data_IF_042636347748
#
_entry.id   IF_042636347748
#
_cell.length_a   1.000
_cell.length_b   1.000
_cell.length_c   1.000
_cell.angle_alpha   90.00
_cell.angle_beta   90.00
_cell.angle_gamma   90.00
#
_symmetry.space_group_name_H-M   'P 1'
#
loop_
_entity.id
_entity.type
_entity.pdbx_description
1 polymer ?
#
# COMPACT_ATOMS: atom_id res chain seq x y z
N UNK A 1 4.08 7.13 9.60
CA UNK A 1 3.11 8.08 9.23
C UNK A 1 4.10 9.40 9.05
N UNK A 2 4.56 9.83 9.95
CA UNK A 2 5.56 11.24 9.72
C UNK A 2 6.85 10.91 8.27
N UNK A 3 7.51 9.91 8.38
CA UNK A 3 8.32 9.63 7.11
C UNK A 3 7.42 9.86 6.19
N UNK A 4 6.65 9.37 5.86
CA UNK A 4 5.34 9.20 4.72
C UNK A 4 5.01 10.54 4.43
N UNK A 5 4.64 11.36 5.25
CA UNK A 5 4.02 12.68 5.05
C UNK A 5 5.35 13.70 4.55
N UNK A 6 6.35 13.56 4.97
CA UNK A 6 7.55 13.85 4.30
C UNK A 6 8.37 13.62 3.04
N UNK A 7 8.37 12.23 2.64
CA UNK A 7 8.30 11.90 1.61
C UNK A 7 7.36 12.46 0.33
N UNK A 8 6.07 12.26 0.99
CA UNK A 8 5.20 13.07 -0.12
C UNK A 8 5.12 14.27 -0.33
N UNK A 9 5.79 15.14 0.84
CA UNK A 9 5.90 16.64 0.37
C UNK A 9 4.18 17.27 0.87
N UNK A 10 3.56 16.34 1.79
CA UNK A 10 2.79 17.02 2.88
C UNK A 10 3.32 17.83 3.92
N UNK A 11 4.33 17.87 4.27
CA UNK A 11 4.62 19.09 4.72
C UNK A 11 6.45 19.05 4.37
N UNK A 12 6.91 20.40 4.49
CA UNK A 12 8.17 20.68 4.31
C UNK A 12 9.10 19.97 5.53
N UNK A 13 10.29 19.74 4.80
CA UNK A 13 11.07 19.01 5.76
C UNK A 13 12.00 20.87 6.67
N UNK A 14 11.81 20.77 7.72
CA UNK A 14 12.68 21.88 8.61
C UNK A 14 14.43 22.43 7.98
N UNK A 15 14.79 21.17 7.82
CA UNK A 15 16.29 21.34 7.84
C UNK A 15 17.12 20.10 6.86
N UNK A 16 18.16 20.18 6.32
CA UNK A 16 18.46 19.03 5.79
C UNK A 16 17.65 19.29 4.14
N UNK A 17 18.19 18.28 3.32
CA UNK A 17 17.54 18.09 2.26
C UNK A 17 16.80 16.19 2.18
N UNK A 18 16.12 16.15 1.28
CA UNK A 18 15.37 14.65 0.78
C UNK A 18 15.27 14.24 -0.64
N UNK A 19 16.15 14.37 -1.23
CA UNK A 19 15.80 13.38 -2.80
C UNK A 19 15.71 12.52 -3.26
N UNK A 20 14.93 12.64 -4.02
CA UNK A 20 14.61 11.65 -5.31
C UNK A 20 15.62 10.87 -6.31
N UNK A 21 15.67 10.18 -6.22
CA UNK A 21 16.94 9.99 -7.24
C UNK A 21 17.88 10.82 -7.71
N UNK A 22 18.13 11.82 -6.87
CA UNK A 22 19.65 12.73 -6.84
C UNK A 22 18.41 14.03 -6.66
N UNK A 23 17.53 13.79 -7.04
CA UNK A 23 16.62 15.29 -7.29
C UNK A 23 15.90 15.69 -6.04
N UNK A 24 16.67 16.74 -5.59
CA UNK A 24 15.77 17.74 -4.30
C UNK A 24 14.49 17.95 -4.39
N UNK A 25 13.69 16.82 -3.48
CA UNK A 25 11.82 17.15 -3.89
C UNK A 25 11.34 18.58 -3.35
N UNK A 26 12.18 19.52 -2.69
CA UNK A 26 11.56 20.86 -2.56
C UNK A 26 11.83 21.80 -4.04
N UNK A 27 12.63 21.23 -4.51
CA UNK A 27 12.75 21.88 -6.21
C UNK A 27 11.66 21.60 -7.11
N UNK A 28 10.95 20.55 -7.44
CA UNK A 28 9.95 20.09 -8.06
C UNK A 28 8.61 20.21 -7.85
N UNK A 29 7.60 19.91 -9.01
CA UNK A 29 6.40 20.86 -8.60
C UNK A 29 5.89 19.55 -7.99
N UNK A 30 4.55 19.51 -7.28
CA UNK A 30 3.98 18.57 -6.46
C UNK A 30 3.18 17.36 -7.33
N UNK A 31 2.89 18.37 -8.43
CA UNK A 31 1.97 17.52 -9.41
C UNK A 31 3.24 16.37 -10.08
N UNK A 32 4.36 16.74 -10.02
CA UNK A 32 5.43 15.62 -10.89
C UNK A 32 5.71 14.67 -9.82
N UNK A 33 5.98 15.19 -8.15
CA UNK A 33 6.19 14.01 -7.51
C UNK A 33 5.39 13.34 -7.31
N UNK A 34 3.70 13.69 -6.58
CA UNK A 34 2.53 12.66 -6.72
C UNK A 34 2.61 11.89 -7.84
N UNK A 35 2.60 12.42 -8.75
CA UNK A 35 2.05 11.31 -9.94
C UNK A 35 2.65 10.36 -10.09
N UNK A 36 4.30 10.25 -9.34
CA UNK A 36 4.78 8.81 -9.69
C UNK A 36 4.43 7.74 -8.29
N UNK A 37 3.43 8.48 -7.25
CA UNK A 37 3.93 7.64 -6.05
C UNK A 37 2.03 7.19 -6.08
N UNK A 38 1.67 5.74 -5.35
CA UNK A 38 0.93 5.55 -4.97
C UNK A 38 0.47 5.47 -3.41
N UNK A 39 -0.29 5.89 -3.00
CA UNK A 39 -0.37 6.34 -1.45
C UNK A 39 -1.56 5.83 -0.78
N UNK A 40 -1.73 4.16 -0.66
CA UNK A 40 -2.66 3.89 0.30
C UNK A 40 -2.87 3.75 2.24
N UNK A 41 -3.39 4.60 2.17
CA UNK A 41 -3.61 5.05 3.78
C UNK A 41 -4.50 3.47 4.50
N UNK A 42 -4.58 3.57 5.15
CA UNK A 42 -5.19 2.72 6.47
C UNK A 42 -6.63 1.73 5.92
N UNK A 43 -7.10 3.32 6.34
CA UNK A 43 -8.54 2.68 5.53
C UNK A 43 -8.72 3.19 3.74
N UNK A 44 -8.62 2.12 2.76
CA UNK A 44 -8.88 2.33 1.61
C UNK A 44 -10.39 2.84 1.28
N UNK A 45 -10.33 3.99 1.06
CA UNK A 45 -11.47 4.44 0.05
C UNK A 45 -11.99 3.98 -0.68
N UNK A 46 -13.36 4.09 -0.69
CA UNK A 46 -14.56 3.71 -2.03
C UNK A 46 -15.32 4.59 -2.28
N UNK A 47 -15.44 4.90 -3.48
CA UNK A 47 -16.09 6.34 -4.05
C UNK A 47 -17.36 5.76 -4.48
N UNK A 48 -18.28 6.55 -3.95
CA UNK A 48 -19.74 5.83 -5.02
C UNK A 48 -19.64 6.29 -5.92
N UNK A 49 -20.42 5.02 -6.80
CA UNK A 49 -20.58 4.74 -8.30
C UNK A 49 -19.70 2.52 -8.09
N UNK A 50 -19.49 2.49 -9.63
CA UNK A 50 -19.54 1.58 -9.97
C UNK A 50 -17.82 0.97 -9.46
N UNK A 51 -17.84 -0.68 -9.03
CA UNK A 51 -16.36 -1.17 -9.34
C UNK A 51 -15.73 -0.92 -10.15
N UNK A 52 -15.79 -0.95 -11.79
CA UNK A 52 -15.05 -0.10 -12.69
C UNK A 52 -14.90 0.84 -12.20
N UNK A 53 -15.72 2.11 -12.36
CA UNK A 53 -14.99 3.74 -12.65
C UNK A 53 -14.30 3.64 -10.67
N UNK A 54 -14.27 3.13 -9.65
CA UNK A 54 -13.85 2.80 -8.55
C UNK A 54 -11.99 2.15 -8.83
N UNK A 55 -11.52 1.30 -9.69
CA UNK A 55 -10.61 1.24 -10.03
C UNK A 55 -10.06 2.04 -11.20
N UNK A 56 -11.15 3.01 -12.05
CA UNK A 56 -10.23 3.85 -13.19
C UNK A 56 -10.28 4.76 -12.90
N UNK A 57 -10.43 5.11 -11.78
CA UNK A 57 -9.89 6.61 -11.10
C UNK A 57 -8.33 6.36 -10.44
N UNK A 58 -7.97 5.24 -10.89
CA UNK A 58 -6.05 5.27 -10.82
C UNK A 58 -5.82 6.16 -12.23
N UNK A 59 -6.65 5.91 -13.36
CA UNK A 59 -5.90 6.52 -14.64
C UNK A 59 -7.33 6.84 -15.59
N UNK A 60 -8.25 8.15 -15.76
CA UNK A 60 -9.38 7.67 -16.11
C UNK A 60 -9.58 7.35 -17.49
N UNK A 61 -8.86 7.67 -18.06
CA UNK A 61 -8.70 6.92 -19.61
C UNK A 61 -8.26 5.85 -20.08
N UNK A 62 -7.89 4.79 -19.02
CA UNK A 62 -7.87 3.77 -19.09
C UNK A 62 -8.85 3.24 -19.61
N UNK A 63 -8.76 1.92 -20.54
CA UNK A 63 -9.98 0.91 -21.34
C UNK A 63 -10.58 -0.24 -20.25
N UNK A 64 -11.70 -0.35 -20.30
CA UNK A 64 -12.41 -1.74 -19.90
C UNK A 64 -11.78 -2.85 -18.95
N UNK A 65 -10.71 -3.26 -20.80
CA UNK A 65 -9.78 -4.37 -20.29
C UNK A 65 -8.67 -4.05 -19.34
N UNK A 66 -8.21 -2.52 -19.61
CA UNK A 66 -7.21 -2.66 -18.63
C UNK A 66 -7.41 -2.37 -16.82
N UNK A 67 -8.60 -2.05 -17.09
CA UNK A 67 -9.22 -2.13 -15.75
C UNK A 67 -9.09 -3.87 -15.23
N UNK A 68 -9.41 -4.42 -15.69
CA UNK A 68 -10.10 -5.61 -15.85
C UNK A 68 -8.75 -6.66 -15.74
N UNK A 69 -7.70 -6.02 -16.54
CA UNK A 69 -6.34 -6.76 -16.35
C UNK A 69 -5.61 -6.00 -15.28
N UNK A 70 -5.75 -5.36 -14.65
CA UNK A 70 -5.26 -4.50 -13.07
C UNK A 70 -6.04 -5.55 -12.01
N UNK A 71 -7.18 -5.93 -12.23
CA UNK A 71 -7.91 -6.67 -10.89
C UNK A 71 -7.62 -7.53 -10.93
N UNK A 72 -7.55 -8.10 -12.15
CA UNK A 72 -6.58 -9.96 -12.63
C UNK A 72 -5.45 -9.87 -11.50
N UNK A 73 -4.74 -8.93 -11.77
CA UNK A 73 -2.77 -9.41 -11.69
C UNK A 73 -3.19 -8.78 -9.71
N UNK A 74 -3.86 -8.53 -9.11
CA UNK A 74 -3.99 -8.12 -7.51
C UNK A 74 -5.05 -9.15 -7.11
N UNK A 75 -5.58 -10.28 -7.52
CA UNK A 75 -6.96 -11.12 -7.17
C UNK A 75 -8.10 -10.67 -6.73
N UNK A 76 -8.54 -9.12 -7.76
CA UNK A 76 -10.02 -8.34 -7.36
C UNK A 76 -10.83 -9.10 -8.18
N UNK A 77 -10.42 -9.45 -9.52
CA UNK A 77 -11.50 -10.38 -10.56
C UNK A 77 -12.60 -11.13 -9.82
N UNK A 78 -11.74 -11.99 -9.60
CA UNK A 78 -12.63 -13.22 -8.81
C UNK A 78 -14.17 -13.13 -8.65
N UNK A 79 -13.59 -12.39 -7.22
CA UNK A 79 -14.47 -11.91 -5.99
C UNK A 79 -15.93 -10.88 -7.27
N UNK A 80 -15.41 -10.20 -7.85
CA UNK A 80 -15.71 -9.20 -8.70
C UNK A 80 -17.14 -9.75 -9.54
N UNK A 81 -16.84 -10.78 -10.35
CA UNK A 81 -17.04 -11.87 -11.13
C UNK A 81 -18.37 -12.52 -10.56
N UNK A 82 -17.98 -12.62 -9.36
CA UNK A 82 -19.24 -13.34 -8.20
C UNK A 82 -20.49 -12.35 -8.02
N UNK A 83 -20.13 -10.99 -8.08
CA UNK A 83 -21.48 -10.36 -8.02
C UNK A 83 -22.34 -10.30 -8.93
N UNK A 84 -23.30 -10.18 -8.68
CA UNK A 84 -24.59 -10.08 -9.41
C UNK A 84 -24.16 -8.79 -10.87
N UNK A 85 -23.73 -8.09 -10.84
CA UNK A 85 -23.69 -6.97 -11.96
C UNK A 85 -21.90 -6.84 -12.17
N UNK A 86 -21.45 -7.74 -11.60
CA UNK A 86 -20.01 -8.02 -11.92
C UNK A 86 -19.10 -6.62 -11.29
N UNK A 87 -18.30 -5.91 -12.37
CA UNK A 87 -17.87 -5.01 -13.00
C UNK A 87 -18.35 -3.48 -12.49
N UNK A 88 -19.65 -3.34 -12.87
CA UNK A 88 -20.79 -2.58 -12.83
C UNK A 88 -21.71 -2.35 -11.59
N UNK A 89 -21.56 -3.73 -10.57
CA UNK A 89 -22.12 -3.52 -9.16
C UNK A 89 -21.67 -2.34 -8.55
N UNK A 90 -22.91 -1.82 -8.19
CA UNK A 90 -22.85 -0.51 -7.16
C UNK A 90 -22.21 -0.09 -6.24
N UNK A 91 -21.55 0.52 -5.60
CA UNK A 91 -21.25 0.54 -4.34
C UNK A 91 -21.36 1.98 -3.99
N UNK A 92 -21.94 2.21 -2.87
CA UNK A 92 -22.31 3.07 -2.09
C UNK A 92 -20.65 3.70 -1.49
N UNK A 93 -20.46 5.28 -0.91
CA UNK A 93 -20.04 5.97 0.00
C UNK A 93 -19.25 4.40 1.35
N UNK A 94 -17.65 4.96 0.98
CA UNK A 94 -17.20 3.87 1.69
C UNK A 94 -16.98 1.99 1.41
N UNK A 95 -17.90 1.75 0.75
CA UNK A 95 -18.32 0.70 0.13
C UNK A 95 -18.73 -0.29 0.75
N UNK A 96 -19.86 0.04 1.30
CA UNK A 96 -20.19 -0.59 2.54
C UNK A 96 -21.17 -2.01 1.86
N UNK A 97 -21.04 -2.37 1.25
CA UNK A 97 -21.70 -3.46 0.22
C UNK A 97 -20.14 -4.44 -0.03
N UNK A 98 -18.74 -3.94 0.27
CA UNK A 98 -17.75 -4.92 0.07
C UNK A 98 -17.02 -5.31 1.71
N UNK A 99 -16.57 -6.77 1.91
CA UNK A 99 -15.79 -6.78 2.83
C UNK A 99 -14.69 -5.61 2.63
N UNK A 100 -14.39 -5.61 3.93
CA UNK A 100 -12.34 -4.77 4.21
C UNK A 100 -11.71 -5.69 2.98
N UNK A 101 -11.59 -6.70 2.88
CA UNK A 101 -10.47 -7.41 2.22
C UNK A 101 -10.85 -6.93 0.54
N UNK A 102 -11.94 -7.12 0.58
CA UNK A 102 -12.64 -7.08 -1.38
C UNK A 102 -12.04 -4.90 -1.27
N UNK A 103 -12.47 -4.58 -0.23
CA UNK A 103 -12.13 -3.06 -0.83
C UNK A 103 -10.55 -2.53 -0.78
N UNK A 104 -9.81 -3.25 -0.04
CA UNK A 104 -8.11 -3.04 -0.26
C UNK A 104 -8.30 -3.93 -1.77
N UNK A 105 -8.46 -4.61 -2.21
CA UNK A 105 -8.51 -5.74 -3.16
C UNK A 105 -8.41 -4.60 -4.42
N UNK A 106 -10.26 -3.63 -4.30
CA UNK A 106 -10.10 -2.71 -4.97
C UNK A 106 -9.19 -1.80 -5.77
N UNK A 107 -8.75 -1.00 -3.97
CA UNK A 107 -7.73 -0.16 -3.85
C UNK A 107 -6.53 -0.29 -4.35
N UNK A 108 -5.84 -2.07 -4.14
CA UNK A 108 -5.05 -2.19 -4.95
C UNK A 108 -4.94 -2.15 -6.41
N UNK A 109 -6.05 -2.72 -7.33
CA UNK A 109 -6.36 -2.50 -8.45
C UNK A 109 -6.30 -1.26 -8.86
N UNK A 110 -6.88 -0.02 -8.50
CA UNK A 110 -6.47 0.92 -8.47
C UNK A 110 -4.91 1.86 -8.40
N UNK A 111 -4.53 1.05 -7.98
CA UNK A 111 -3.30 1.75 -7.33
C UNK A 111 -1.84 0.97 -8.82
N UNK A 112 -2.54 -0.24 -8.66
CA UNK A 112 -1.71 -0.66 -9.92
C UNK A 112 -2.02 -0.01 -11.31
N UNK A 113 -2.91 -0.15 -11.39
CA UNK A 113 -3.56 0.83 -13.14
C UNK A 113 -3.25 2.07 -12.80
N UNK A 114 -2.96 3.01 -12.00
CA UNK A 114 -1.96 4.14 -12.07
C UNK A 114 -0.25 4.07 -12.08
N UNK A 115 0.12 3.02 -12.19
CA UNK A 115 1.14 2.63 -12.64
C UNK A 115 2.21 3.64 -11.86
N UNK A 116 2.29 3.60 -10.21
CA UNK A 116 3.42 4.62 -9.44
C UNK A 116 4.63 4.03 -9.68
N UNK A 117 5.12 4.77 -9.62
CA UNK A 117 7.27 4.22 -9.52
C UNK A 117 7.38 3.96 -8.02
N UNK A 118 6.71 4.63 -7.04
CA UNK A 118 6.53 4.52 -5.34
C UNK A 118 5.36 4.49 -4.87
N UNK A 119 5.77 3.33 -4.11
CA UNK A 119 4.51 3.30 -3.09
C UNK A 119 4.66 3.48 -1.78
N UNK A 120 3.87 4.03 -1.12
CA UNK A 120 3.47 4.40 0.41
C UNK A 120 2.09 3.49 1.30
N UNK A 121 2.51 2.81 1.44
CA UNK A 121 1.65 1.53 2.17
C UNK A 121 1.55 1.52 3.57
N UNK A 122 0.46 2.29 4.54
CA UNK A 122 -0.18 2.08 5.86
C UNK A 122 -0.34 0.96 5.90
N UNK A 123 -0.22 0.00 6.70
CA UNK A 123 -1.17 -1.69 7.08
C UNK A 123 -1.92 -1.34 7.54
N UNK A 124 -3.32 -1.52 7.79
CA UNK A 124 -4.69 -1.71 8.51
C UNK A 124 -4.26 -3.08 9.35
N UNK A 125 -4.29 -3.21 10.85
CA UNK A 125 -4.63 -4.41 11.49
C UNK A 125 -6.20 -4.54 11.54
N UNK A 126 -6.70 -5.54 10.67
CA UNK A 126 -7.79 -5.92 10.66
C UNK A 126 -8.42 -7.13 10.49
N UNK A 127 -9.53 -7.64 10.97
CA UNK A 127 -9.99 -9.10 11.19
C UNK A 127 -10.42 -9.45 10.17
N UNK A 128 -9.77 -10.08 9.35
CA UNK A 128 -9.76 -10.61 7.64
C UNK A 128 -9.99 -11.77 8.04
N UNK A 129 -11.06 -12.59 7.33
CA UNK A 129 -10.65 -14.19 7.47
C UNK A 129 -9.41 -14.65 6.48
N UNK A 130 -8.88 -15.47 7.05
CA UNK A 130 -7.70 -16.47 6.48
C UNK A 130 -7.99 -16.59 4.82
N UNK A 131 -8.98 -17.02 4.45
CA UNK A 131 -9.04 -17.03 2.45
C UNK A 131 -8.92 -16.06 2.00
N UNK A 132 -9.46 -14.60 2.38
CA UNK A 132 -9.71 -13.37 1.80
C UNK A 132 -7.96 -12.82 2.53
N UNK A 133 -7.20 -13.27 3.55
CA UNK A 133 -5.89 -12.70 4.04
C UNK A 133 -4.94 -12.91 3.16
N UNK A 134 -5.27 -14.12 2.62
CA UNK A 134 -4.30 -14.85 1.75
C UNK A 134 -4.30 -14.44 -0.04
N UNK A 135 -5.78 -13.41 -0.33
CA UNK A 135 -5.99 -12.94 -1.53
C UNK A 135 -5.21 -11.96 -1.46
N UNK A 136 -5.68 -10.94 -0.30
CA UNK A 136 -5.31 -9.71 -0.13
C UNK A 136 -3.72 -9.66 0.15
N UNK A 137 -2.61 -10.63 0.41
CA UNK A 137 -1.28 -10.91 0.56
C UNK A 137 -0.95 -11.02 -0.75
N UNK A 138 -1.41 -11.94 -1.60
CA UNK A 138 -1.03 -12.35 -3.14
C UNK A 138 -1.40 -10.98 -4.12
N UNK A 139 -2.23 -10.25 -3.81
CA UNK A 139 -2.50 -8.64 -5.09
C UNK A 139 -1.28 -7.66 -4.25
N UNK A 140 -1.35 -7.77 -2.81
CA UNK A 140 -0.26 -7.10 -1.83
C UNK A 140 1.32 -7.54 -2.66
N UNK A 141 1.67 -8.84 -2.97
CA UNK A 141 3.15 -9.08 -3.16
C UNK A 141 3.06 -8.78 -5.20
N UNK A 142 1.82 -8.60 -5.87
CA UNK A 142 1.88 -8.49 -7.25
C UNK A 142 1.94 -7.00 -7.46
N UNK A 143 1.07 -6.20 -6.79
CA UNK A 143 1.40 -4.79 -6.35
C UNK A 143 3.11 -4.19 -5.88
N UNK A 144 3.37 -4.98 -5.32
CA UNK A 144 4.88 -4.24 -5.34
C UNK A 144 5.43 -4.34 -5.94
N UNK A 145 5.81 -5.56 -6.76
CA UNK A 145 6.41 -6.54 -7.71
C UNK A 145 7.31 -5.21 -8.55
N UNK A 146 8.65 -4.95 -8.63
CA UNK A 146 8.99 -3.99 -9.76
C UNK A 146 8.76 -2.66 -9.12
N UNK A 147 8.70 -2.38 -7.84
CA UNK A 147 8.77 -0.66 -7.67
C UNK A 147 9.52 -0.65 -5.85
N UNK A 148 9.73 0.75 -5.59
CA UNK A 148 10.13 0.94 -4.74
C UNK A 148 8.89 1.13 -3.38
N UNK A 149 9.32 0.32 -2.27
CA UNK A 149 8.16 0.76 -1.37
C UNK A 149 8.46 1.17 0.04
N UNK A 150 7.70 1.70 0.11
CA UNK A 150 7.54 2.05 2.20
C UNK A 150 6.24 1.63 2.53
N UNK A 151 6.49 0.74 3.45
CA UNK A 151 5.59 -0.18 4.44
C UNK A 151 5.52 0.20 5.55
N UNK A 152 4.60 0.56 6.26
CA UNK A 152 4.25 1.03 7.81
C UNK A 152 3.44 -0.36 7.98
N UNK A 153 4.37 -1.49 8.56
CA UNK A 153 3.59 -2.73 8.45
C UNK A 153 3.44 -2.52 10.14
N UNK A 154 2.07 -3.44 10.51
CA UNK A 154 1.66 -3.88 11.79
C UNK A 154 2.18 -5.57 11.91
N UNK A 155 2.08 -5.95 10.41
CA UNK A 155 2.16 -7.44 10.85
C UNK A 155 3.72 -8.33 10.29
N UNK A 156 3.80 -8.99 11.19
CA UNK A 156 5.00 -9.60 11.10
C UNK A 156 5.60 -10.32 9.50
N UNK A 157 4.89 -11.16 8.91
CA UNK A 157 4.20 -11.54 7.53
C UNK A 157 5.18 -10.33 6.59
N UNK A 158 4.33 -8.87 6.79
CA UNK A 158 4.85 -8.25 5.53
C UNK A 158 6.30 -7.99 5.90
N UNK A 159 6.40 -7.61 7.18
CA UNK A 159 8.33 -7.34 7.61
C UNK A 159 9.20 -7.88 7.40
N UNK A 160 8.92 -9.36 7.54
CA UNK A 160 10.03 -10.22 7.06
C UNK A 160 10.38 -10.12 5.92
N UNK A 161 9.74 -9.90 4.76
CA UNK A 161 9.72 -9.71 3.30
C UNK A 161 10.30 -8.41 3.18
N UNK A 162 10.76 -7.50 3.81
CA UNK A 162 11.46 -6.22 3.74
C UNK A 162 12.52 -6.08 3.29
N UNK A 163 13.39 -5.42 1.84
CA UNK A 163 14.68 -5.89 1.65
C UNK A 163 15.06 -4.74 3.09
N UNK A 164 14.75 -3.92 3.19
CA UNK A 164 15.07 -3.15 4.53
C UNK A 164 14.14 -2.90 5.36
N UNK A 165 14.66 -2.83 6.73
CA UNK A 165 13.76 -2.49 7.84
C UNK A 165 14.61 -1.19 8.45
N UNK A 166 13.60 -0.18 8.85
CA UNK A 166 13.95 1.03 9.91
C UNK A 166 12.98 0.78 10.95
N UNK A 167 13.25 0.39 11.86
CA UNK A 167 12.74 0.17 13.36
C UNK A 167 13.59 2.39 13.69
N UNK A 168 12.18 3.14 13.88
CA UNK A 168 11.91 4.01 14.15
C UNK A 168 11.36 4.36 15.78
N UNK A 169 12.78 5.28 16.94
CA UNK A 169 12.84 5.40 18.06
C UNK A 169 13.34 6.80 18.52
N UNK A 170 12.23 7.17 19.30
CA UNK A 170 13.15 8.53 20.05
C UNK A 170 13.45 10.01 18.74
N UNK A 171 13.15 9.78 17.75
CA UNK A 171 13.31 11.12 16.96
C UNK A 171 13.90 10.84 15.73
N UNK A 172 14.30 9.25 15.63
CA UNK A 172 15.59 8.71 14.75
C UNK A 172 15.26 7.71 14.35
N UNK A 173 15.76 7.16 13.31
CA UNK A 173 16.45 5.80 13.22
C UNK A 173 17.47 4.85 14.30
N UNK A 174 16.59 3.75 15.34
CA UNK A 174 17.03 3.37 15.97
C UNK A 174 18.43 2.59 15.56
N UNK A 175 17.51 1.30 14.61
CA UNK A 175 17.94 0.33 14.02
C UNK A 175 17.55 0.09 12.40
N UNK A 176 18.45 -0.18 11.84
CA UNK A 176 18.74 -0.46 10.11
C UNK A 176 19.07 -1.93 9.48
N UNK A 177 18.48 -2.77 9.09
CA UNK A 177 18.61 -3.87 8.39
C UNK A 177 17.85 -4.50 8.27
N UNK A 178 17.96 -5.88 7.07
CA UNK A 178 16.67 -6.96 7.14
C UNK A 178 16.60 -7.69 8.39
N UNK A 179 15.46 -8.41 7.84
CA UNK A 179 15.04 -9.44 9.09
C UNK A 179 16.30 -10.26 9.93
N UNK A 180 17.52 -11.16 8.96
CA UNK A 180 17.85 -11.46 9.97
C UNK A 180 19.21 -11.05 10.53
N UNK A 181 19.43 -9.87 9.77
CA UNK A 181 20.24 -9.19 10.50
C UNK A 181 20.14 -8.46 12.03
N UNK A 182 18.58 -7.79 12.18
CA UNK A 182 18.22 -7.17 13.17
C UNK A 182 17.84 -8.19 13.76
N UNK A 183 17.36 -9.79 14.10
CA UNK A 183 17.45 -10.49 14.67
C UNK A 183 18.94 -10.71 15.85
N UNK A 184 19.48 -11.12 14.95
CA UNK A 184 20.71 -11.04 15.08
C UNK A 184 21.42 -10.04 16.08
N UNK A 185 20.77 -8.75 15.69
CA UNK A 185 21.50 -7.89 17.28
C UNK A 185 20.87 -8.00 18.21
N UNK A 186 19.72 -8.60 18.55
CA UNK A 186 18.79 -8.66 19.55
C UNK A 186 18.40 -7.69 20.29
N UNK A 187 18.00 -6.46 19.76
CA UNK A 187 17.84 -5.09 19.91
C UNK A 187 16.36 -4.86 19.79
N UNK A 188 16.11 -3.67 19.54
CA UNK A 188 14.35 -3.26 20.10
C UNK A 188 13.65 -3.75 18.73
N UNK A 189 14.06 -4.06 17.43
CA UNK A 189 13.41 -5.01 16.35
C UNK A 189 13.00 -6.34 16.95
N UNK A 190 14.36 -7.48 17.74
CA UNK A 190 13.74 -8.46 17.63
C UNK A 190 13.36 -9.02 19.36
N UNK A 191 12.75 -7.95 20.45
CA UNK A 191 12.22 -7.55 21.40
C UNK A 191 10.92 -7.12 20.51
N UNK A 192 10.43 -6.38 19.72
CA UNK A 192 9.08 -5.95 18.73
C UNK A 192 8.52 -7.59 18.02
N UNK A 193 9.96 -8.30 17.59
CA UNK A 193 9.40 -9.33 16.95
C UNK A 193 9.42 -10.69 17.34
N UNK A 194 9.89 -11.22 18.61
CA UNK A 194 9.53 -12.00 20.09
C UNK A 194 8.10 -11.43 20.70
N UNK A 195 7.81 -10.64 20.93
CA UNK A 195 6.31 -10.11 21.80
C UNK A 195 5.40 -10.43 20.89
N UNK A 196 5.27 -10.17 19.82
CA UNK A 196 4.66 -10.47 18.51
C UNK A 196 4.18 -12.02 17.82
N UNK A 197 5.03 -12.62 18.35
CA UNK A 197 5.28 -14.17 18.13
C UNK A 197 4.08 -15.29 19.37
N UNK A 198 4.24 -14.19 20.29
CA UNK A 198 4.00 -14.82 21.70
C UNK A 198 2.38 -14.76 22.14
N UNK A 199 1.79 -13.70 21.27
CA UNK A 199 0.83 -13.06 21.28
C UNK A 199 -1.01 -14.08 21.02
#
# INVERSE_FOLDING_TARGET
TTVVNLISRFYNINSGRLLLDGHDIAGVTLHSLRSQMGIMLQDSFIFSGTIMDNIRYGRLDATDEEVIAAAKTVRADEFIREMEDGYYTQVNERGSRLSQGQRQLVAFARTLLSDPKILVLDEATSSIDAKTERLVQEGLNALLKGRTSFIIAHRLSTIKNCDRILYISNKGIAEMGNHQQLLDKHGYYYHLYTAQLES
#
